data_IF_103887356477
#
_entry.id   IF_103887356477
#
_cell.length_a   1.000
_cell.length_b   1.000
_cell.length_c   1.000
_cell.angle_alpha   90.00
_cell.angle_beta   90.00
_cell.angle_gamma   90.00
#
_symmetry.space_group_name_H-M   'P 1'
#
loop_
_entity.id
_entity.type
_entity.pdbx_description
1 polymer ?
#
# COMPACT_ATOMS: atom_id res chain seq x y z
N UNK A 1 -50.24 0.40 -12.25
CA UNK A 1 -51.21 1.61 -12.73
C UNK A 1 -50.56 2.56 -11.44
N UNK A 2 -49.63 3.72 -11.69
CA UNK A 2 -49.24 4.74 -11.22
C UNK A 2 -48.72 5.35 -12.01
N UNK A 3 -49.42 6.64 -12.55
CA UNK A 3 -48.40 7.78 -13.65
C UNK A 3 -48.47 9.23 -12.61
N UNK A 4 -46.88 9.48 -12.52
CA UNK A 4 -46.56 10.52 -11.89
C UNK A 4 -45.98 11.15 -13.14
N UNK A 5 -46.93 11.79 -13.50
CA UNK A 5 -46.73 13.02 -14.75
C UNK A 5 -47.27 14.36 -14.31
N UNK A 6 -46.20 15.03 -13.14
CA UNK A 6 -47.19 16.62 -12.45
C UNK A 6 -46.87 16.96 -13.64
N UNK A 7 -48.10 17.92 -13.30
CA UNK A 7 -49.06 19.02 -13.81
C UNK A 7 -47.97 20.15 -14.08
N UNK A 8 -47.47 20.48 -15.25
CA UNK A 8 -46.42 21.63 -15.71
C UNK A 8 -47.27 21.72 -17.05
N UNK A 9 -48.33 21.85 -17.37
CA UNK A 9 -48.88 22.08 -18.52
C UNK A 9 -49.96 22.95 -18.78
N UNK A 10 -49.62 23.80 -17.58
CA UNK A 10 -50.44 25.35 -17.24
C UNK A 10 -49.47 26.11 -16.75
N UNK A 11 -48.09 26.15 -16.95
CA UNK A 11 -47.11 27.24 -16.82
C UNK A 11 -46.73 27.94 -17.62
N UNK A 12 -46.52 29.51 -17.48
CA UNK A 12 -46.17 30.27 -18.79
C UNK A 12 -44.47 29.87 -18.80
N UNK A 13 -44.04 29.71 -20.30
CA UNK A 13 -43.01 28.68 -20.79
C UNK A 13 -41.52 29.46 -19.99
N UNK A 14 -41.58 31.07 -19.43
CA UNK A 14 -40.34 31.05 -18.87
C UNK A 14 -40.45 30.37 -17.30
N UNK A 15 -41.68 30.28 -16.70
CA UNK A 15 -41.56 29.17 -15.44
C UNK A 15 -40.90 27.74 -15.94
N UNK A 16 -41.25 27.09 -16.58
CA UNK A 16 -41.20 25.73 -17.23
C UNK A 16 -39.63 25.70 -17.58
N UNK A 17 -38.97 26.62 -18.27
CA UNK A 17 -38.13 26.62 -18.61
C UNK A 17 -36.47 26.86 -17.31
N UNK A 18 -37.41 27.59 -16.40
CA UNK A 18 -36.69 27.91 -15.09
C UNK A 18 -36.79 27.25 -14.14
N UNK A 19 -37.88 26.19 -14.01
CA UNK A 19 -37.43 24.69 -13.33
C UNK A 19 -36.73 23.60 -13.62
N UNK A 20 -36.98 23.97 -15.31
CA UNK A 20 -35.89 22.83 -15.62
C UNK A 20 -34.50 22.70 -15.64
N UNK A 21 -33.82 24.30 -15.72
CA UNK A 21 -32.93 24.79 -15.78
C UNK A 21 -32.34 24.53 -13.83
N UNK A 22 -33.23 24.95 -12.91
CA UNK A 22 -33.11 24.24 -11.55
C UNK A 22 -32.79 22.77 -11.42
N UNK A 23 -33.22 22.64 -11.76
CA UNK A 23 -33.36 20.92 -11.70
C UNK A 23 -32.14 20.10 -12.45
N UNK A 24 -31.77 20.40 -13.50
CA UNK A 24 -30.47 20.21 -14.14
C UNK A 24 -29.21 20.57 -13.55
N UNK A 25 -29.37 21.71 -12.77
CA UNK A 25 -28.39 22.53 -11.86
C UNK A 25 -28.16 21.75 -10.44
N UNK A 26 -29.34 21.04 -9.85
CA UNK A 26 -29.75 19.92 -9.17
C UNK A 26 -28.84 19.15 -9.79
N UNK A 27 -29.23 18.67 -10.68
CA UNK A 27 -28.82 17.21 -10.78
C UNK A 27 -27.24 17.06 -10.84
N UNK A 28 -26.58 18.00 -11.80
CA UNK A 28 -25.55 18.41 -12.07
C UNK A 28 -24.79 18.32 -10.78
N UNK A 29 -25.36 19.51 -9.86
CA UNK A 29 -24.47 19.65 -8.45
C UNK A 29 -24.50 18.06 -7.46
N UNK A 30 -25.60 17.53 -7.44
CA UNK A 30 -25.49 16.09 -7.02
C UNK A 30 -24.45 15.09 -7.48
N UNK A 31 -24.48 15.43 -8.99
CA UNK A 31 -23.90 14.20 -9.47
C UNK A 31 -22.06 14.88 -9.32
N UNK A 32 -21.63 16.45 -9.68
CA UNK A 32 -20.59 16.80 -8.95
C UNK A 32 -20.17 16.26 -7.42
N UNK A 33 -20.77 16.22 -6.69
CA UNK A 33 -21.04 16.14 -5.37
C UNK A 33 -20.43 14.98 -4.98
N UNK A 34 -21.50 13.91 -5.85
CA UNK A 34 -20.73 12.24 -5.29
C UNK A 34 -19.45 11.81 -5.95
N UNK A 35 -18.90 12.90 -6.96
CA UNK A 35 -17.65 12.47 -7.79
C UNK A 35 -16.61 13.14 -6.81
N UNK A 36 -17.17 13.91 -5.93
CA UNK A 36 -16.08 14.99 -5.33
C UNK A 36 -15.55 13.82 -3.87
N UNK A 37 -17.21 12.97 -3.29
CA UNK A 37 -16.86 12.39 -2.30
C UNK A 37 -15.94 11.35 -2.44
N UNK A 38 -16.49 10.53 -4.00
CA UNK A 38 -15.17 9.45 -4.21
C UNK A 38 -14.06 9.53 -4.66
N UNK A 39 -14.03 11.07 -5.03
CA UNK A 39 -12.40 11.29 -5.25
C UNK A 39 -11.76 11.46 -3.66
N UNK A 40 -12.71 12.00 -2.69
CA UNK A 40 -11.90 12.33 -1.04
C UNK A 40 -11.57 11.33 -0.39
N UNK A 41 -12.46 9.87 -0.99
CA UNK A 41 -12.59 8.63 -0.56
C UNK A 41 -10.78 7.62 -0.88
N UNK A 42 -11.00 8.12 -2.37
CA UNK A 42 -10.23 7.15 -2.63
C UNK A 42 -8.59 7.79 -2.21
N UNK A 43 -8.56 9.32 -2.32
CA UNK A 43 -6.95 10.40 -1.85
C UNK A 43 -7.21 9.68 -0.25
N UNK A 44 -7.96 9.83 0.30
CA UNK A 44 -7.96 8.70 2.08
C UNK A 44 -7.98 7.22 2.02
N UNK A 45 -7.88 6.72 1.34
CA UNK A 45 -7.35 5.65 1.22
C UNK A 45 -6.05 5.62 0.68
N UNK A 46 -5.70 6.04 -0.10
CA UNK A 46 -4.44 6.10 -0.93
C UNK A 46 -3.03 6.72 0.68
N UNK A 47 -3.81 7.60 1.12
CA UNK A 47 -3.64 8.43 2.18
C UNK A 47 -2.43 7.12 3.21
N UNK A 48 -3.92 6.97 3.37
CA UNK A 48 -3.94 5.46 4.74
C UNK A 48 -2.95 4.55 4.12
N UNK A 49 -2.75 4.15 2.72
CA UNK A 49 -2.02 3.22 2.39
C UNK A 49 -0.50 3.70 2.25
N UNK A 50 -0.18 4.69 2.50
CA UNK A 50 1.33 5.30 2.80
C UNK A 50 1.48 5.92 3.65
N UNK A 51 1.11 5.86 4.29
CA UNK A 51 1.14 5.61 6.29
C UNK A 51 1.68 4.22 6.79
N UNK A 52 1.27 3.05 5.72
CA UNK A 52 1.10 1.79 6.07
C UNK A 52 0.04 1.61 7.20
N UNK A 53 -1.52 2.36 6.89
CA UNK A 53 -2.42 2.41 7.58
C UNK A 53 -3.69 2.00 7.29
N UNK A 54 -3.80 1.29 5.49
CA UNK A 54 -4.63 0.84 5.26
C UNK A 54 -5.33 -0.16 5.86
N UNK A 55 -6.37 -1.05 6.33
CA UNK A 55 -6.97 -1.86 6.79
C UNK A 55 -6.21 -3.43 5.72
N UNK A 56 -5.83 -3.28 4.61
CA UNK A 56 -5.53 -4.56 3.85
C UNK A 56 -3.85 -4.60 4.41
N UNK A 57 -2.79 -3.26 4.62
CA UNK A 57 -1.90 -3.67 5.13
C UNK A 57 -1.96 -4.32 6.37
N UNK A 58 -2.35 -3.58 7.50
CA UNK A 58 -2.14 -4.13 8.55
C UNK A 58 -2.62 -5.43 9.22
N UNK A 59 -3.91 -6.31 8.33
CA UNK A 59 -4.61 -7.17 8.20
C UNK A 59 -3.35 -8.36 7.34
N UNK A 60 -2.83 -7.95 6.17
CA UNK A 60 -1.46 -8.08 5.67
C UNK A 60 -0.32 -8.74 6.87
N UNK A 61 0.01 -7.53 7.59
CA UNK A 61 1.24 -7.79 8.54
C UNK A 61 0.88 -8.50 9.92
N UNK A 62 -0.43 -8.25 9.90
CA UNK A 62 -1.07 -9.10 11.32
C UNK A 62 -0.94 -10.90 10.93
N UNK A 63 -1.18 -11.48 9.58
CA UNK A 63 -0.73 -12.49 9.39
C UNK A 63 0.47 -12.75 9.33
N UNK A 64 1.41 -11.98 8.41
CA UNK A 64 3.29 -12.03 8.44
C UNK A 64 3.27 -12.60 10.33
N UNK A 65 2.48 -11.77 11.40
CA UNK A 65 3.19 -11.89 12.31
C UNK A 65 2.75 -13.49 12.85
N UNK A 66 1.35 -13.74 12.60
CA UNK A 66 0.97 -15.23 12.97
C UNK A 66 1.93 -16.16 12.30
N UNK A 67 2.49 -16.07 11.43
CA UNK A 67 3.42 -16.83 10.57
C UNK A 67 4.67 -16.27 11.23
N UNK A 68 5.12 -15.97 12.02
CA UNK A 68 5.90 -15.89 12.89
C UNK A 68 7.35 -15.92 12.16
N UNK A 69 6.88 -14.90 10.80
CA UNK A 69 8.37 -14.93 9.97
C UNK A 69 9.62 -14.24 10.36
N UNK A 70 9.17 -13.40 11.09
CA UNK A 70 10.82 -12.42 11.89
C UNK A 70 11.21 -13.19 13.10
N UNK A 71 10.78 -14.25 13.68
CA UNK A 71 11.05 -15.44 14.16
C UNK A 71 11.43 -16.36 13.54
N UNK A 72 11.26 -16.84 12.55
CA UNK A 72 12.15 -17.64 11.86
C UNK A 72 12.95 -17.52 11.22
N UNK A 73 13.41 -16.39 10.42
CA UNK A 73 14.50 -15.97 10.42
C UNK A 73 15.88 -15.46 11.10
N UNK A 74 15.30 -14.90 12.74
CA UNK A 74 15.75 -15.05 13.61
C UNK A 74 16.70 -16.22 14.37
N UNK A 75 15.72 -17.02 13.92
CA UNK A 75 16.34 -18.86 14.57
C UNK A 75 17.45 -19.32 13.24
N UNK A 76 17.13 -18.91 12.11
CA UNK A 76 17.84 -19.51 10.98
C UNK A 76 19.25 -18.62 11.15
N UNK A 77 19.06 -17.15 11.19
CA UNK A 77 20.61 -16.68 11.27
C UNK A 77 20.46 -15.73 12.26
N UNK A 78 20.84 -16.08 13.59
CA UNK A 78 21.09 -15.93 14.58
C UNK A 78 21.85 -14.79 15.04
N UNK A 79 22.98 -14.44 13.97
CA UNK A 79 24.00 -13.49 13.99
C UNK A 79 24.00 -12.30 13.14
N UNK A 80 22.92 -12.73 12.80
CA UNK A 80 22.09 -11.36 11.56
C UNK A 80 22.42 -9.82 11.76
N UNK A 81 22.56 -9.61 12.52
CA UNK A 81 22.37 -7.97 13.00
C UNK A 81 23.71 -7.68 13.68
N UNK A 82 24.61 -8.51 14.08
CA UNK A 82 26.15 -8.60 14.46
C UNK A 82 27.44 -8.85 13.45
N UNK A 83 26.88 -9.12 12.38
CA UNK A 83 27.61 -9.23 11.70
C UNK A 83 28.23 -8.19 10.26
N UNK A 84 29.36 -8.51 10.11
CA UNK A 84 29.60 -7.70 8.62
C UNK A 84 29.45 -8.32 7.39
N UNK A 85 28.82 -7.94 6.48
CA UNK A 85 28.69 -8.57 4.87
C UNK A 85 29.41 -7.96 4.63
N UNK A 86 30.16 -8.29 3.33
CA UNK A 86 30.61 -7.81 2.25
C UNK A 86 29.42 -8.06 1.28
N UNK A 87 29.32 -7.88 0.32
CA UNK A 87 28.51 -7.28 -0.79
C UNK A 87 27.82 -8.72 -1.03
N UNK A 88 28.72 -9.61 -1.64
CA UNK A 88 28.35 -11.26 -2.03
C UNK A 88 28.04 -12.08 -1.05
N UNK A 89 28.53 -11.91 0.48
CA UNK A 89 27.51 -12.39 2.02
C UNK A 89 26.23 -11.85 1.70
N UNK A 90 25.65 -10.85 1.18
CA UNK A 90 24.34 -10.55 0.84
C UNK A 90 23.75 -11.08 0.04
N UNK A 91 24.18 -11.66 -0.96
CA UNK A 91 23.90 -11.71 -2.35
C UNK A 91 23.81 -13.85 -2.10
N UNK A 92 24.29 -14.06 -1.08
CA UNK A 92 24.63 -15.51 -0.59
C UNK A 92 23.21 -15.57 0.22
N UNK A 93 22.88 -14.69 1.63
CA UNK A 93 22.07 -14.75 2.26
C UNK A 93 20.76 -14.71 1.47
N UNK A 94 20.45 -13.77 0.03
CA UNK A 94 19.01 -14.20 0.04
C UNK A 94 18.77 -15.37 -1.14
N UNK A 95 20.02 -16.15 -1.77
CA UNK A 95 19.66 -17.15 -1.94
C UNK A 95 19.34 -18.19 -1.14
N UNK A 96 20.12 -18.51 0.38
CA UNK A 96 19.55 -19.19 1.85
C UNK A 96 17.93 -18.69 2.15
N UNK A 97 17.92 -17.29 2.03
CA UNK A 97 16.89 -16.94 2.54
C UNK A 97 15.37 -17.63 2.02
N UNK A 98 15.74 -17.22 0.71
CA UNK A 98 14.34 -18.13 -0.51
C UNK A 98 14.57 -19.60 -0.23
N UNK A 99 15.26 -20.57 0.41
CA UNK A 99 15.22 -21.81 0.71
C UNK A 99 14.82 -22.06 2.08
N UNK A 100 14.58 -20.96 3.20
CA UNK A 100 14.54 -21.43 4.12
C UNK A 100 13.18 -20.44 4.36
N UNK A 101 12.41 -19.33 4.17
CA UNK A 101 11.27 -18.72 4.19
C UNK A 101 10.70 -18.13 2.93
N UNK A 102 9.86 -19.29 3.30
CA UNK A 102 8.25 -19.57 2.12
C UNK A 102 7.46 -17.99 2.26
N UNK A 103 8.45 -17.30 1.30
CA UNK A 103 7.65 -15.86 1.21
C UNK A 103 7.80 -15.44 -0.23
N UNK A 104 7.26 -15.80 -0.99
CA UNK A 104 6.98 -16.06 -2.57
C UNK A 104 8.74 -15.62 -2.83
N UNK A 105 8.33 -14.67 -3.62
CA UNK A 105 9.93 -14.55 -4.89
C UNK A 105 10.81 -13.32 -3.61
N UNK A 106 11.88 -13.73 -2.96
CA UNK A 106 12.53 -12.45 -2.36
C UNK A 106 13.23 -11.96 -3.81
N UNK A 107 13.81 -10.55 -3.36
CA UNK A 107 13.86 -9.40 -4.52
C UNK A 107 15.10 -8.52 -3.55
N UNK A 108 15.64 -8.39 -4.56
CA UNK A 108 17.07 -7.78 -3.63
C UNK A 108 17.17 -5.87 -4.48
N UNK A 109 16.97 -4.95 -3.81
CA UNK A 109 17.42 -4.17 -4.23
C UNK A 109 18.34 -3.49 -3.83
N UNK A 110 19.47 -2.85 -4.65
CA UNK A 110 20.60 -2.55 -4.09
C UNK A 110 20.82 -0.56 -4.43
N UNK A 111 21.62 -0.04 -3.34
CA UNK A 111 21.42 1.41 -3.87
C UNK A 111 23.24 1.93 -3.12
N UNK A 112 23.73 3.08 -3.06
CA UNK A 112 24.51 3.19 -2.56
C UNK A 112 25.17 3.15 -1.61
N UNK A 113 24.06 3.33 -0.33
CA UNK A 113 23.90 3.29 0.58
C UNK A 113 23.51 2.48 1.58
N UNK A 114 22.87 1.62 0.70
CA UNK A 114 21.95 0.16 1.21
C UNK A 114 21.68 -1.02 0.35
N UNK A 115 21.49 -2.24 0.84
CA UNK A 115 20.88 -3.59 0.35
C UNK A 115 19.39 -3.64 0.91
N UNK A 116 18.53 -4.14 0.40
CA UNK A 116 17.21 -4.31 0.88
C UNK A 116 16.66 -5.39 0.01
N UNK A 117 16.69 -6.45 0.86
CA UNK A 117 16.18 -7.70 0.72
C UNK A 117 14.88 -7.63 0.94
N UNK A 118 13.71 -7.93 0.27
CA UNK A 118 12.43 -8.12 0.46
C UNK A 118 11.50 -8.90 -0.47
N UNK A 119 10.46 -9.70 0.25
CA UNK A 119 9.48 -10.28 -0.81
C UNK A 119 7.98 -9.40 -1.04
N UNK A 120 7.25 -9.71 -1.69
CA UNK A 120 5.56 -9.55 -2.19
C UNK A 120 4.75 -10.23 -0.84
N UNK A 121 4.11 -9.77 -0.46
CA UNK A 121 2.91 -10.58 0.25
C UNK A 121 1.61 -9.74 0.51
N UNK A 122 0.38 -9.82 0.36
CA UNK A 122 -0.68 -8.90 -0.12
C UNK A 122 -0.24 -7.34 -0.74
N UNK A 123 -0.40 -6.40 0.42
CA UNK A 123 -0.49 -5.39 0.10
C UNK A 123 1.23 -4.68 0.68
N UNK A 124 2.11 -5.54 0.97
CA UNK A 124 3.04 -5.13 2.17
C UNK A 124 3.82 -5.77 1.69
N UNK A 125 5.62 -5.27 1.89
CA UNK A 125 6.40 -5.74 1.30
C UNK A 125 7.58 -6.28 2.41
N UNK A 126 7.16 -7.23 3.17
CA UNK A 126 8.39 -7.54 4.49
C UNK A 126 9.68 -8.14 3.90
N UNK A 127 10.75 -7.50 4.47
CA UNK A 127 12.22 -7.48 3.96
C UNK A 127 13.48 -7.52 5.20
N UNK A 128 14.39 -7.66 5.03
CA UNK A 128 15.85 -7.19 5.74
C UNK A 128 16.41 -6.17 5.08
N UNK A 129 16.51 -4.96 5.98
CA UNK A 129 17.69 -3.96 5.19
C UNK A 129 18.73 -3.70 6.18
N UNK A 130 20.15 -3.59 4.94
CA UNK A 130 21.36 -3.68 5.03
C UNK A 130 21.56 -2.28 4.78
N UNK A 131 22.71 -1.44 5.52
CA UNK A 131 23.04 -0.47 5.42
C UNK A 131 24.60 -0.41 5.46
N UNK A 132 24.96 0.18 4.49
CA UNK A 132 26.79 0.59 4.20
C UNK A 132 27.50 0.94 5.28
N UNK A 133 28.39 0.80 5.86
CA UNK A 133 29.30 1.56 6.67
C UNK A 133 31.03 1.07 5.96
N UNK A 134 31.62 2.10 5.61
CA UNK A 134 32.30 1.68 4.86
C UNK A 134 32.58 0.44 3.82
N UNK A 135 33.16 -0.32 3.34
CA UNK A 135 32.75 -1.31 2.64
C UNK A 135 32.09 -2.44 3.21
N UNK A 136 31.46 -2.30 4.35
CA UNK A 136 30.54 -3.79 4.24
C UNK A 136 29.36 -3.00 4.66
N UNK A 137 28.49 -4.26 4.98
CA UNK A 137 27.83 -3.95 4.76
C UNK A 137 26.49 -4.10 6.44
N UNK A 138 26.00 -3.74 7.07
CA UNK A 138 25.35 -4.33 9.03
C UNK A 138 23.85 -4.21 8.41
N UNK A 139 22.94 -5.49 8.75
CA UNK A 139 21.52 -5.74 8.81
C UNK A 139 21.36 -5.00 10.13
N UNK A 140 20.19 -3.95 9.56
CA UNK A 140 19.39 -2.99 10.50
C UNK A 140 18.40 -3.82 11.20
N UNK A 141 17.88 -5.00 10.44
CA UNK A 141 17.07 -6.07 11.07
C UNK A 141 15.13 -5.83 9.91
N UNK A 142 14.66 -6.82 10.31
CA UNK A 142 13.38 -7.41 9.71
C UNK A 142 12.47 -6.05 9.79
N UNK A 143 12.13 -5.78 8.89
CA UNK A 143 10.46 -4.82 8.83
C UNK A 143 9.40 -5.84 7.94
N UNK A 144 8.48 -5.62 8.32
CA UNK A 144 7.00 -6.66 8.21
C UNK A 144 6.52 -5.51 6.79
N UNK A 145 7.03 -4.43 6.23
CA UNK A 145 6.32 -3.19 5.51
C UNK A 145 7.43 -2.47 5.10
N UNK A 146 8.62 -3.17 4.03
CA UNK A 146 9.95 -1.94 4.12
C UNK A 146 9.29 -0.92 2.89
N UNK A 147 9.73 0.01 2.71
CA UNK A 147 9.26 1.51 1.84
C UNK A 147 10.99 1.21 1.40
N UNK A 148 11.26 1.76 -0.11
CA UNK A 148 12.29 1.88 -0.25
C UNK A 148 12.80 2.99 -0.34
N UNK A 149 13.58 3.67 -0.09
CA UNK A 149 13.86 5.12 -0.60
C UNK A 149 14.07 5.38 -2.15
N UNK A 150 13.70 6.23 -2.34
CA UNK A 150 12.96 7.50 -3.70
C UNK A 150 15.00 7.75 -3.38
#
# INVERSE_FOLDING_TARGET
>A
MTQLFGNTANMPLRQQLKVMRQSEEVASSATTSSQRLELAQRLHHLKMFSRGQSSEQVNDVADLKGLRVREAIKTQFPDIGQRAFQRHDVYELLLELGNVVELGQWRLHESAKEMVMYASYGSVYPGLRFQKSGEVFHCKGFNFDIRLAS
#
